data_IF_479505105794
#
_entry.id   IF_479505105794
#
_cell.length_a   1.000
_cell.length_b   1.000
_cell.length_c   1.000
_cell.angle_alpha   90.00
_cell.angle_beta   90.00
_cell.angle_gamma   90.00
#
_symmetry.space_group_name_H-M   'P 1'
#
loop_
_entity.id
_entity.type
_entity.pdbx_description
1 polymer ?
#
# COMPACT_ATOMS: atom_id res chain seq x y z
N UNK A 1 -11.37 8.20 10.14
CA UNK A 1 -9.90 6.99 9.70
C UNK A 1 -10.61 5.03 10.97
N UNK A 2 -10.75 4.50 10.20
CA UNK A 2 -11.37 2.91 10.98
C UNK A 2 -10.29 2.37 11.15
N UNK A 3 -10.16 1.47 12.32
CA UNK A 3 -9.09 0.74 12.49
C UNK A 3 -8.25 -0.29 12.00
N UNK A 4 -8.94 -0.80 10.76
CA UNK A 4 -8.90 -1.45 9.31
C UNK A 4 -8.44 -0.86 8.26
N UNK A 5 -8.51 0.00 8.05
CA UNK A 5 -8.12 1.31 7.19
C UNK A 5 -6.64 1.86 7.55
N UNK A 6 -6.19 2.46 9.11
CA UNK A 6 -4.95 3.07 9.09
C UNK A 6 -4.35 1.99 9.46
N UNK A 7 -3.84 0.53 9.02
CA UNK A 7 -2.71 -0.15 8.94
C UNK A 7 -2.85 -1.06 7.54
N UNK A 8 -4.00 -1.00 7.44
CA UNK A 8 -4.01 -1.90 6.13
C UNK A 8 -2.56 -1.54 4.89
N UNK A 9 -1.60 -0.45 4.87
CA UNK A 9 -0.78 -0.44 3.99
C UNK A 9 0.14 -2.08 4.41
N UNK A 10 0.23 -1.98 5.87
CA UNK A 10 1.24 -3.31 6.60
C UNK A 10 0.41 -4.39 6.07
N UNK A 11 -0.53 -5.21 6.49
CA UNK A 11 -1.21 -6.01 6.38
C UNK A 11 -1.72 -6.95 5.22
N UNK A 12 -2.49 -5.86 4.21
CA UNK A 12 -2.98 -6.36 3.29
C UNK A 12 -2.11 -7.25 2.17
N UNK A 13 -1.03 -6.54 2.30
CA UNK A 13 0.05 -7.64 0.98
C UNK A 13 0.42 -9.23 1.46
N UNK A 14 0.01 -9.09 2.76
CA UNK A 14 0.65 -10.55 3.73
C UNK A 14 -0.70 -11.55 3.56
N UNK A 15 -2.52 -10.79 3.22
CA UNK A 15 -3.43 -11.64 3.25
C UNK A 15 -3.30 -12.45 1.78
N UNK A 16 -4.01 -13.90 2.38
CA UNK A 16 -4.10 -14.38 1.07
C UNK A 16 -5.66 -14.34 -0.12
N UNK A 17 -5.56 -14.98 -0.73
CA UNK A 17 -6.78 -14.58 -1.44
C UNK A 17 -8.02 -14.83 -0.73
N UNK A 18 -8.34 -15.49 -0.22
CA UNK A 18 -9.25 -16.43 1.07
C UNK A 18 -9.84 -14.70 1.64
N UNK A 19 -8.56 -14.21 2.26
CA UNK A 19 -8.86 -13.50 3.24
C UNK A 19 -9.35 -11.85 2.71
N UNK A 20 -8.81 -11.83 1.44
CA UNK A 20 -9.03 -10.25 0.90
C UNK A 20 -10.39 -10.86 0.30
N UNK A 21 -11.15 -11.51 -0.04
CA UNK A 21 -12.40 -11.62 -0.58
C UNK A 21 -13.28 -12.06 0.58
N UNK A 22 -12.56 -12.10 1.75
CA UNK A 22 -13.60 -12.14 2.91
C UNK A 22 -13.85 -10.60 3.29
N UNK A 23 -12.33 -10.02 3.06
CA UNK A 23 -12.63 -8.52 3.40
C UNK A 23 -13.81 -7.38 2.67
N UNK A 24 -13.90 -8.08 1.23
CA UNK A 24 -14.30 -7.25 0.15
C UNK A 24 -15.95 -7.84 0.28
N UNK A 25 -16.32 -9.25 1.09
CA UNK A 25 -17.49 -9.38 1.53
C UNK A 25 -18.05 -8.03 2.59
N UNK A 26 -16.89 -7.74 3.66
CA UNK A 26 -17.39 -7.07 4.43
C UNK A 26 -17.49 -5.61 4.17
N UNK A 27 -16.71 -5.10 3.12
CA UNK A 27 -16.52 -3.87 2.45
C UNK A 27 -17.83 -3.87 1.82
N UNK A 28 -18.82 -4.77 1.08
CA UNK A 28 -19.87 -4.62 -0.10
C UNK A 28 -21.06 -4.61 1.18
N UNK A 29 -21.02 -5.80 2.57
CA UNK A 29 -22.25 -5.35 3.21
C UNK A 29 -22.23 -4.36 3.66
N UNK A 30 -21.37 -3.11 4.29
CA UNK A 30 -21.55 -2.12 5.08
C UNK A 30 -22.04 -1.35 4.00
N UNK A 31 -21.50 -1.14 2.61
CA UNK A 31 -22.05 -0.41 1.26
C UNK A 31 -23.88 -0.58 1.23
N UNK A 32 -23.98 -2.14 1.39
CA UNK A 32 -25.93 -2.12 1.13
C UNK A 32 -26.27 -1.77 2.18
N UNK A 33 -25.79 -1.76 3.84
CA UNK A 33 -26.60 -1.00 4.83
C UNK A 33 -26.79 0.17 4.62
N UNK A 34 -25.35 1.07 4.28
CA UNK A 34 -25.46 2.68 4.18
C UNK A 34 -26.28 3.38 2.70
N UNK A 35 -26.31 2.46 1.84
CA UNK A 35 -26.47 2.51 0.61
C UNK A 35 -25.82 3.78 -0.01
N UNK A 36 -24.18 3.73 0.18
CA UNK A 36 -23.47 4.76 -0.73
C UNK A 36 -22.27 4.11 -0.99
N UNK A 37 -21.93 4.11 -2.46
CA UNK A 37 -20.79 3.17 -2.55
C UNK A 37 -19.37 3.38 -1.86
N UNK A 38 -18.83 1.89 -1.64
CA UNK A 38 -17.55 2.50 -0.73
C UNK A 38 -16.81 1.50 -1.41
N UNK A 39 -15.50 2.20 -1.69
CA UNK A 39 -14.01 2.03 -2.64
C UNK A 39 -13.97 0.72 -2.03
N UNK A 40 -13.20 -0.52 -3.19
CA UNK A 40 -12.45 -1.55 -2.75
C UNK A 40 -11.18 -1.53 -1.60
N UNK A 41 -11.29 -2.32 -0.55
CA UNK A 41 -9.88 -2.80 0.06
C UNK A 41 -8.91 -2.14 -0.60
N UNK A 42 -8.23 -2.75 -1.59
CA UNK A 42 -7.72 -2.63 -2.29
C UNK A 42 -6.86 -1.35 -2.80
N UNK A 43 -8.22 -0.49 -3.37
CA UNK A 43 -7.99 0.91 -3.27
C UNK A 43 -7.45 1.86 -1.89
N UNK A 44 -8.07 1.75 -0.89
CA UNK A 44 -8.04 2.04 0.23
C UNK A 44 -6.41 1.78 0.33
N UNK A 45 -6.25 0.60 0.44
CA UNK A 45 -4.82 0.12 0.91
C UNK A 45 -3.49 0.65 -0.29
N UNK A 46 -4.16 0.99 -1.53
CA UNK A 46 -3.02 1.96 -2.76
C UNK A 46 -2.87 3.32 -2.25
N UNK A 47 -4.11 3.95 -1.74
CA UNK A 47 -3.90 5.28 -1.24
C UNK A 47 -3.53 5.44 -0.16
N UNK A 48 -3.97 4.05 1.09
CA UNK A 48 -2.68 4.41 2.01
C UNK A 48 -1.37 4.31 1.96
N UNK A 49 -1.22 3.16 0.82
CA UNK A 49 0.55 2.86 0.57
C UNK A 49 1.08 4.50 0.35
N UNK A 50 0.69 5.17 -0.93
CA UNK A 50 0.68 5.98 -1.53
C UNK A 50 1.47 7.26 -0.11
N UNK A 51 0.15 7.46 0.44
CA UNK A 51 0.29 8.77 1.39
C UNK A 51 1.90 8.38 2.33
N UNK A 52 1.82 6.98 2.53
CA UNK A 52 3.06 6.71 3.74
C UNK A 52 4.42 6.99 2.87
N UNK A 53 4.01 6.54 1.68
CA UNK A 53 5.60 6.46 0.84
C UNK A 53 5.68 8.01 0.49
N UNK A 54 4.44 9.04 0.45
CA UNK A 54 5.20 10.80 0.35
C UNK A 54 5.74 11.12 1.18
N UNK A 55 5.07 10.45 2.41
CA UNK A 55 5.69 11.31 3.93
C UNK A 55 6.64 10.62 3.60
N UNK A 56 7.66 9.64 3.62
CA UNK A 56 8.52 9.18 4.06
C UNK A 56 9.75 9.59 2.67
N UNK A 57 9.45 9.85 1.77
CA UNK A 57 10.05 10.62 0.73
C UNK A 57 10.55 12.14 0.97
N UNK A 58 9.16 13.13 1.62
CA UNK A 58 9.38 13.98 1.86
C UNK A 58 10.61 14.31 3.12
N UNK A 59 10.39 13.56 4.03
CA UNK A 59 11.18 13.78 5.16
C UNK A 59 12.45 12.82 5.23
N UNK A 60 13.78 14.05 5.30
CA UNK A 60 14.87 13.55 4.88
C UNK A 60 15.69 12.81 6.14
N UNK A 61 15.02 12.80 7.54
CA UNK A 61 15.21 12.37 8.38
C UNK A 61 14.67 10.79 8.98
N UNK A 62 13.66 10.43 7.82
CA UNK A 62 13.21 9.30 8.49
C UNK A 62 13.65 7.79 7.99
N UNK A 63 13.97 7.11 9.08
CA UNK A 63 14.69 5.89 9.00
C UNK A 63 14.90 4.99 7.78
N UNK A 64 13.36 5.16 7.14
CA UNK A 64 13.52 4.50 6.12
C UNK A 64 13.53 5.08 4.35
N UNK A 65 14.00 6.68 4.80
CA UNK A 65 14.27 7.51 3.29
C UNK A 65 14.76 6.83 2.59
N UNK A 66 15.96 6.06 3.16
CA UNK A 66 17.02 5.53 1.75
C UNK A 66 16.68 4.67 0.99
N UNK A 67 15.17 4.13 1.49
CA UNK A 67 14.54 2.73 0.72
C UNK A 67 14.00 3.60 -0.72
N UNK A 68 13.72 4.80 -0.36
CA UNK A 68 12.68 5.61 -1.49
C UNK A 68 13.75 6.38 -1.87
N UNK A 69 14.71 6.07 -2.57
CA UNK A 69 16.01 6.87 -3.22
C UNK A 69 15.79 6.25 -4.95
N UNK A 70 15.83 7.81 -5.45
CA UNK A 70 15.44 8.02 -6.89
C UNK A 70 16.66 7.71 -7.87
N UNK A 71 16.40 6.66 -9.19
CA UNK A 71 17.35 6.87 -9.70
C UNK A 71 18.01 7.88 -10.67
N UNK A 72 19.18 8.47 -11.12
CA UNK A 72 19.86 9.07 -11.20
C UNK A 72 18.71 10.01 -12.38
N UNK A 73 18.10 9.82 -13.47
CA UNK A 73 16.95 9.78 -14.29
C UNK A 73 15.89 10.55 -13.61
N UNK A 74 15.75 10.44 -12.35
CA UNK A 74 14.55 10.51 -11.32
C UNK A 74 13.38 10.69 -11.79
N UNK A 75 13.49 9.82 -12.77
CA UNK A 75 11.50 9.29 -13.00
C UNK A 75 11.14 8.19 -12.72
N UNK A 76 11.95 7.10 -11.75
CA UNK A 76 11.43 5.88 -11.20
C UNK A 76 12.51 6.08 -9.46
N UNK A 77 11.82 5.49 -8.83
CA UNK A 77 12.64 4.50 -7.14
C UNK A 77 13.22 3.46 -7.50
N UNK A 78 14.20 3.00 -6.94
CA UNK A 78 14.97 1.80 -6.63
C UNK A 78 14.13 0.74 -6.69
N UNK A 79 14.20 0.08 -7.33
CA UNK A 79 13.25 -1.56 -6.90
C UNK A 79 13.83 -1.41 -6.14
N UNK A 80 12.72 -2.59 -4.86
CA UNK A 80 13.77 -3.41 -3.78
C UNK A 80 13.71 -5.08 -4.86
N UNK A 81 14.84 -5.86 -4.75
CA UNK A 81 15.17 -6.96 -4.82
C UNK A 81 14.17 -7.99 -4.04
N UNK A 82 13.16 -8.59 -4.27
CA UNK A 82 12.95 -9.59 -3.64
C UNK A 82 12.83 -11.05 -3.89
N UNK A 83 13.24 -11.95 -2.50
CA UNK A 83 13.86 -13.80 -2.90
C UNK A 83 12.40 -13.85 -2.82
N UNK A 84 11.75 -13.57 -1.63
CA UNK A 84 10.58 -14.36 -0.59
C UNK A 84 9.16 -13.59 -0.97
N UNK A 85 7.81 -14.40 -0.99
CA UNK A 85 7.26 -13.94 -0.69
C UNK A 85 6.52 -12.70 0.23
N UNK A 86 7.09 -12.95 1.45
CA UNK A 86 6.96 -12.21 2.62
C UNK A 86 7.86 -10.96 2.40
N UNK A 87 9.16 -10.55 1.55
CA UNK A 87 9.51 -9.12 1.44
C UNK A 87 9.01 -8.54 0.28
N UNK A 88 8.11 -9.01 -0.59
CA UNK A 88 7.72 -9.02 -1.84
C UNK A 88 6.28 -7.97 -1.71
N UNK A 89 5.46 -9.02 -0.85
CA UNK A 89 4.53 -8.31 -0.34
C UNK A 89 4.46 -7.01 0.93
N UNK A 90 5.79 -6.78 1.28
CA UNK A 90 5.91 -5.83 2.58
C UNK A 90 5.29 -4.65 1.70
N UNK A 91 5.19 -4.04 2.81
CA UNK A 91 4.70 -2.36 2.71
C UNK A 91 5.78 -1.66 1.57
N UNK A 92 7.17 -1.34 2.18
CA UNK A 92 8.01 -0.66 1.28
C UNK A 92 8.34 -1.45 -0.32
N UNK A 93 8.47 -3.01 -0.39
CA UNK A 93 8.45 -3.27 -2.24
C UNK A 93 7.05 -2.65 -2.73
N UNK A 94 6.03 -2.87 -1.74
CA UNK A 94 4.63 -2.33 -2.85
C UNK A 94 4.99 -0.94 -3.06
N UNK A 95 5.16 -0.20 -1.52
CA UNK A 95 5.18 0.96 -2.00
C UNK A 95 6.00 2.12 -3.13
N UNK A 96 7.54 1.38 -3.33
CA UNK A 96 7.81 1.61 -4.65
C UNK A 96 7.62 1.06 -5.59
N UNK A 97 7.04 0.21 -5.58
CA UNK A 97 5.97 -0.68 -6.85
C UNK A 97 5.09 0.64 -7.33
N UNK A 98 4.09 0.89 -6.55
CA UNK A 98 3.30 1.72 -6.99
C UNK A 98 3.73 3.29 -7.22
N UNK A 99 4.80 3.75 -6.49
CA UNK A 99 5.05 4.85 -6.78
C UNK A 99 5.79 4.80 -8.51
N UNK A 100 6.71 3.85 -8.57
CA UNK A 100 6.64 3.59 -9.69
C UNK A 100 5.95 3.44 -11.30
N UNK A 101 4.65 3.52 -10.98
CA UNK A 101 3.64 3.02 -11.64
C UNK A 101 2.55 4.02 -11.79
N UNK A 102 2.60 5.06 -10.96
CA UNK A 102 2.40 6.47 -10.78
C UNK A 102 3.09 7.83 -11.60
N UNK A 103 4.44 6.81 -12.24
CA UNK A 103 5.10 8.22 -12.99
C UNK A 103 5.20 7.19 -14.32
#
# INVERSE_FOLDING_TARGET
>A
ESILTSCVSVWYGNCTIKEKKALQRVVKTAQRIIGIPFPAIVDIQRKQCLHKAHSIVKDPFHPAHKLFTLLPSRRRFRCLQSKTSSLGNSFYHTAVSLLNSSV
#
